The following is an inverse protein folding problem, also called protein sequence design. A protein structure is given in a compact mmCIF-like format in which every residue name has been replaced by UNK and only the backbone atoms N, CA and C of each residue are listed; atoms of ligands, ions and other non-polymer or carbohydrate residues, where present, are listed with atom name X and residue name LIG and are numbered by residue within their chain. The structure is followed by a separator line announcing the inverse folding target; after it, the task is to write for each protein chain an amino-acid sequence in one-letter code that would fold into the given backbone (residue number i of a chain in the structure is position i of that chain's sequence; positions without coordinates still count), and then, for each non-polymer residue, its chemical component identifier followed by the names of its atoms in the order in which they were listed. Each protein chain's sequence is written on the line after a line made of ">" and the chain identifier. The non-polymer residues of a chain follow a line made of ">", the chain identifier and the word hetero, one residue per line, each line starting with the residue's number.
data_IF_913016375154
#
_entry.id   IF_913016375154
#
_cell.length_a   1.000
_cell.length_b   1.000
_cell.length_c   1.000
_cell.angle_alpha   90.00
_cell.angle_beta   90.00
_cell.angle_gamma   90.00
#
_symmetry.space_group_name_H-M   'P 1'
#
loop_
_entity.id
_entity.type
_entity.pdbx_description
1 polymer ?
#
# COMPACT_ATOMS: atom_id res chain seq x y z
N UNK A 1 2.64 -1.20 -6.51
CA UNK A 1 1.55 -2.03 -5.50
C UNK A 1 0.56 -2.49 -6.74
N UNK A 2 -0.03 -3.53 -6.20
CA UNK A 2 -1.37 -3.98 -7.04
C UNK A 2 -0.52 -4.86 -7.97
N UNK A 3 0.74 -5.07 -8.12
CA UNK A 3 1.57 -5.89 -9.30
C UNK A 3 2.05 -6.81 -8.85
N UNK A 4 1.48 -7.72 -8.04
CA UNK A 4 2.36 -9.24 -7.42
C UNK A 4 0.78 -9.91 -6.18
N UNK A 5 1.24 -10.56 -5.12
CA UNK A 5 0.28 -11.52 -4.75
C UNK A 5 -0.47 -11.14 -3.64
N UNK A 6 -0.28 -9.39 -2.87
CA UNK A 6 -0.43 -9.47 -1.48
C UNK A 6 -1.93 -9.17 -1.57
N UNK A 7 -2.95 -9.62 -0.43
CA UNK A 7 -4.39 -8.87 -0.92
C UNK A 7 -4.30 -7.49 0.09
N UNK A 8 -4.16 -6.57 0.03
CA UNK A 8 -4.09 -5.08 -0.29
C UNK A 8 -5.49 -4.89 0.89
N UNK A 9 -6.58 -5.13 0.02
CA UNK A 9 -7.87 -4.74 0.57
C UNK A 9 -7.79 -5.11 2.03
N UNK A 10 -7.99 -6.93 2.16
CA UNK A 10 -7.87 -7.15 3.44
C UNK A 10 -6.72 -6.33 4.49
N UNK A 11 -5.78 -5.91 4.36
CA UNK A 11 -4.92 -5.41 5.18
C UNK A 11 -6.00 -3.94 5.56
N UNK A 12 -6.17 -3.27 4.40
CA UNK A 12 -6.72 -2.37 4.97
C UNK A 12 -8.28 -2.32 5.82
N UNK A 13 -8.92 -3.41 5.51
CA UNK A 13 -9.92 -3.29 6.36
C UNK A 13 -9.67 -3.57 7.55
N UNK A 14 -8.52 -4.69 7.81
CA UNK A 14 -7.98 -5.04 9.05
C UNK A 14 -7.42 -3.75 10.10
N UNK A 15 -6.61 -2.74 9.48
CA UNK A 15 -6.35 -1.66 9.89
C UNK A 15 -7.54 -0.78 9.99
N UNK A 16 -8.53 -0.32 9.43
CA UNK A 16 -9.81 -0.09 9.61
C UNK A 16 -10.55 -0.71 10.93
N UNK A 17 -10.93 -1.78 10.76
CA UNK A 17 -11.66 -2.64 11.98
C UNK A 17 -10.74 -2.25 13.38
N UNK A 18 -9.41 -2.33 13.54
CA UNK A 18 -8.82 -1.97 14.24
C UNK A 18 -8.60 -0.19 15.04
N UNK A 19 -9.08 0.55 14.03
CA UNK A 19 -8.99 1.85 14.33
C UNK A 19 -7.56 2.76 14.23
N UNK A 20 -6.95 1.78 13.42
CA UNK A 20 -5.29 2.38 13.31
C UNK A 20 -5.13 3.54 12.75
N UNK A 21 -4.34 4.91 13.13
CA UNK A 21 -4.63 6.21 12.93
C UNK A 21 -3.54 6.80 13.28
N UNK A 22 -2.26 6.00 12.83
CA UNK A 22 -0.93 6.44 12.87
C UNK A 22 0.24 6.21 11.84
N UNK A 23 1.02 6.85 11.43
CA UNK A 23 1.93 6.75 10.52
C UNK A 23 2.40 5.64 9.35
N UNK A 24 2.16 5.88 8.38
CA UNK A 24 2.77 4.50 7.63
C UNK A 24 3.05 5.26 6.04
N UNK A 25 4.28 4.17 5.63
CA UNK A 25 5.02 4.47 4.77
C UNK A 25 5.39 3.44 3.54
N UNK A 26 5.27 4.16 2.12
CA UNK A 26 5.45 3.10 0.89
C UNK A 26 7.09 3.08 0.91
N UNK A 27 7.36 1.57 0.94
CA UNK A 27 8.64 1.21 0.70
C UNK A 27 8.67 0.52 -0.90
N UNK A 28 9.80 0.73 -1.72
CA UNK A 28 10.14 0.14 -3.02
C UNK A 28 11.39 0.45 -3.33
N UNK A 29 11.97 -0.82 -3.86
CA UNK A 29 13.66 -0.87 -4.06
C UNK A 29 14.38 -0.71 -5.52
N UNK A 30 15.46 -0.04 -6.08
CA UNK A 30 15.71 -0.15 -7.05
C UNK A 30 17.38 -0.01 -6.62
N UNK A 31 17.88 -1.33 -7.41
CA UNK A 31 19.33 -1.45 -7.00
C UNK A 31 20.45 0.11 -7.53
N UNK A 32 19.91 0.47 -8.80
CA UNK A 32 20.14 1.88 -9.53
C UNK A 32 20.12 3.18 -8.04
N UNK A 33 19.70 3.10 -7.65
CA UNK A 33 19.15 3.99 -6.40
C UNK A 33 19.69 3.94 -5.01
N UNK A 34 19.08 2.39 -4.73
CA UNK A 34 19.68 2.63 -3.01
C UNK A 34 21.27 1.96 -3.07
N UNK A 35 21.46 2.09 -1.57
CA UNK A 35 23.21 1.91 -1.16
C UNK A 35 23.30 0.29 -1.81
N UNK A 36 24.45 -0.12 -1.86
CA UNK A 36 25.00 -1.58 -2.35
C UNK A 36 24.93 -2.15 -1.03
N UNK A 37 24.94 -1.73 -0.27
CA UNK A 37 24.95 -2.65 1.46
C UNK A 37 23.38 -3.20 1.64
N UNK A 38 22.48 -1.96 1.40
CA UNK A 38 21.09 -2.20 1.74
C UNK A 38 20.77 -3.33 0.20
N UNK A 39 21.02 -3.03 -0.86
CA UNK A 39 20.71 -3.63 -2.17
C UNK A 39 21.22 -5.28 -1.63
N UNK A 40 22.51 -5.61 -1.30
CA UNK A 40 22.83 -7.06 -1.38
C UNK A 40 21.96 -7.49 0.21
N UNK A 41 21.80 -6.96 0.85
CA UNK A 41 20.83 -7.25 2.16
C UNK A 41 19.62 -7.88 1.88
N UNK A 42 19.09 -6.88 1.44
CA UNK A 42 17.67 -7.35 0.56
C UNK A 42 17.12 -8.48 -0.52
N UNK A 43 18.52 -8.37 -1.22
CA UNK A 43 18.42 -9.51 -2.48
C UNK A 43 17.39 -8.46 -3.62
N UNK A 44 17.70 -7.18 -3.86
CA UNK A 44 17.40 -6.30 -4.80
C UNK A 44 17.89 -6.66 -6.52
N UNK A 45 18.02 -7.77 -7.12
CA UNK A 45 18.42 -8.39 -7.99
C UNK A 45 17.91 -7.67 -9.18
N UNK A 46 16.81 -7.34 -9.33
CA UNK A 46 16.08 -6.96 -10.54
C UNK A 46 15.31 -5.28 -9.77
N UNK A 47 15.18 -4.91 -11.13
CA UNK A 47 14.77 -3.08 -10.84
C UNK A 47 13.45 -3.68 -11.99
N UNK A 48 12.23 -3.42 -11.00
CA UNK A 48 10.72 -3.52 -11.21
C UNK A 48 10.45 -2.12 -12.21
N UNK A 49 11.03 -1.11 -11.95
CA UNK A 49 10.50 0.18 -12.45
C UNK A 49 11.87 1.04 -12.53
N UNK A 50 11.60 1.81 -13.42
CA UNK A 50 12.67 2.90 -13.90
C UNK A 50 12.53 4.38 -13.47
N UNK A 51 10.74 4.58 -13.45
CA UNK A 51 10.65 6.02 -13.18
C UNK A 51 10.45 5.84 -11.73
N UNK A 52 10.63 6.55 -10.55
CA UNK A 52 10.37 6.64 -9.69
C UNK A 52 9.34 7.17 -9.03
N UNK A 53 8.93 8.19 -9.82
CA UNK A 53 8.06 9.45 -9.55
C UNK A 53 6.61 8.80 -9.69
N UNK A 54 6.47 8.32 -11.44
CA UNK A 54 5.33 7.48 -11.57
C UNK A 54 5.39 6.51 -10.77
N UNK A 55 6.11 5.78 -9.99
CA UNK A 55 5.85 4.66 -9.05
C UNK A 55 5.19 5.49 -7.66
N UNK A 56 5.91 6.44 -7.08
CA UNK A 56 5.63 7.02 -6.10
C UNK A 56 3.85 7.52 -6.30
N UNK A 57 3.17 8.13 -7.07
CA UNK A 57 2.35 8.68 -7.63
C UNK A 57 1.35 7.31 -7.82
N UNK A 58 1.56 6.96 -8.45
CA UNK A 58 0.87 5.40 -8.41
C UNK A 58 0.50 4.85 -6.57
N UNK A 59 1.60 4.25 -5.91
CA UNK A 59 1.47 4.15 -4.58
C UNK A 59 0.98 4.64 -3.75
N UNK A 60 0.71 6.28 -4.02
CA UNK A 60 0.48 7.24 -2.89
C UNK A 60 -1.66 7.27 -3.43
N UNK A 61 -1.69 7.48 -5.00
CA UNK A 61 -3.12 7.07 -5.10
C UNK A 61 -3.56 5.71 -4.66
N UNK A 62 -3.28 4.74 -4.81
CA UNK A 62 -3.41 3.33 -4.44
C UNK A 62 -3.75 3.03 -2.83
N UNK A 63 -2.65 3.77 -1.70
CA UNK A 63 -3.00 3.39 -0.57
C UNK A 63 -4.06 4.51 0.00
N UNK A 64 -4.12 5.83 -1.03
CA UNK A 64 -5.23 6.56 -0.54
C UNK A 64 -6.84 5.98 -0.87
N UNK A 65 -6.86 5.65 -1.75
CA UNK A 65 -7.94 4.91 -2.10
C UNK A 65 -8.37 3.89 -1.66
N UNK A 66 -7.15 2.41 -1.10
CA UNK A 66 -7.78 1.67 -0.76
C UNK A 66 -8.09 2.16 1.21
N UNK A 67 -7.59 2.88 1.59
CA UNK A 67 -8.30 2.94 2.74
C UNK A 67 -9.54 3.83 3.34
N UNK A 68 -10.13 4.51 1.66
CA UNK A 68 -11.41 5.36 1.74
C UNK A 68 -12.58 4.05 1.26
N UNK A 69 -12.07 3.01 0.69
CA UNK A 69 -12.56 2.00 0.34
C UNK A 69 -12.98 1.17 1.58
N UNK A 70 -11.88 1.03 2.22
CA UNK A 70 -11.83 0.16 3.79
C UNK A 70 -13.06 1.04 4.52
N UNK A 71 -12.58 2.00 4.44
CA UNK A 71 -14.29 2.82 5.70
C UNK A 71 -14.91 2.81 4.88
N UNK A 72 -15.24 3.36 3.87
CA UNK A 72 -16.80 3.04 3.38
C UNK A 72 -17.34 1.82 3.38
N UNK A 73 -16.77 0.58 3.15
CA UNK A 73 -16.90 -0.57 3.24
C UNK A 73 -17.45 -1.08 4.79
N UNK A 74 -16.51 -0.25 5.64
CA UNK A 74 -16.92 -0.56 7.19
C UNK A 74 -18.04 0.34 7.95
N UNK A 75 -18.19 1.44 7.06
CA UNK A 75 -19.81 2.29 7.47
C UNK A 75 -20.47 1.76 6.70
N UNK A 76 -20.97 0.59 5.59
CA UNK A 76 -21.95 -0.12 5.02
C UNK A 76 -21.94 -1.20 5.60
N UNK A 77 -21.68 -1.78 6.24
CA UNK A 77 -21.77 -3.04 6.95
C UNK A 77 -22.14 -2.44 8.58
N UNK A 78 -21.92 -1.08 8.87
CA UNK A 78 -22.51 -1.16 10.33
C UNK A 78 -23.72 -0.54 9.69
N UNK A 79 -24.35 0.10 9.03
CA UNK A 79 -25.37 0.94 8.25
C UNK A 79 -26.44 0.09 8.55
N UNK A 80 -27.25 1.14 9.21
CA UNK A 80 -29.24 0.68 9.75
C UNK A 80 -29.67 1.08 8.01
N UNK A 81 -30.10 -0.06 7.54
CA UNK A 81 -30.93 -0.21 6.32
C UNK A 81 -32.56 0.02 6.35
N UNK A 82 -32.58 0.77 7.01
CA UNK A 82 -34.54 1.68 7.27
C UNK A 82 -34.89 2.11 5.74
N UNK A 83 -36.13 1.55 5.48
CA UNK A 83 -36.90 1.90 4.10
C UNK A 83 -37.26 3.40 4.06
#
# INVERSE_FOLDING_TARGET
>A
LGTGNIDFAAIFDALTAIGYSDDLSFESFSSEIVDENLSKKTAIWRNLWTDNMALAKHARAFIGLGIETARRKAELVSARHKP
#
